data_IF_196490045148
#
_entry.id   IF_196490045148
#
_cell.length_a   1.000
_cell.length_b   1.000
_cell.length_c   1.000
_cell.angle_alpha   90.00
_cell.angle_beta   90.00
_cell.angle_gamma   90.00
#
_symmetry.space_group_name_H-M   'P 1'
#
loop_
_entity.id
_entity.type
_entity.pdbx_description
1 polymer ?
#
# COMPACT_ATOMS: atom_id res chain seq x y z
N UNK A 1 -15.00 24.18 -15.56
CA UNK A 1 -13.97 23.05 -14.79
C UNK A 1 -14.64 21.93 -14.84
N UNK A 2 -13.62 20.74 -15.60
CA UNK A 2 -14.10 19.80 -15.61
C UNK A 2 -14.22 19.76 -14.19
N UNK A 3 -15.85 18.26 -14.17
CA UNK A 3 -15.98 17.62 -13.00
C UNK A 3 -15.37 16.52 -12.59
N UNK A 4 -14.94 15.71 -13.49
CA UNK A 4 -13.64 14.51 -13.38
C UNK A 4 -12.41 15.11 -12.45
N UNK A 5 -12.18 14.44 -11.42
CA UNK A 5 -11.21 14.45 -10.72
C UNK A 5 -10.10 13.79 -11.56
N UNK A 6 -8.85 14.43 -11.32
CA UNK A 6 -7.80 13.57 -11.90
C UNK A 6 -7.41 12.60 -11.71
N UNK A 7 -7.39 11.31 -12.90
CA UNK A 7 -6.89 9.89 -12.44
C UNK A 7 -5.68 10.01 -11.42
N UNK A 8 -5.00 10.24 -11.13
CA UNK A 8 -4.12 10.53 -10.20
C UNK A 8 -4.47 10.59 -8.63
N UNK A 9 -5.53 10.91 -8.61
CA UNK A 9 -6.62 10.72 -7.37
C UNK A 9 -6.58 9.36 -6.91
N UNK A 10 -7.25 8.81 -7.58
CA UNK A 10 -7.40 7.58 -7.47
C UNK A 10 -6.66 6.55 -6.67
N UNK A 11 -5.19 6.71 -6.74
CA UNK A 11 -4.34 5.91 -6.45
C UNK A 11 -3.24 6.61 -5.21
N UNK A 12 -3.73 8.10 -4.57
CA UNK A 12 -2.99 8.46 -3.31
C UNK A 12 -3.91 8.60 -2.43
N UNK A 13 -3.99 8.19 -1.08
CA UNK A 13 -4.55 8.39 -0.42
C UNK A 13 -4.07 9.87 0.91
N UNK A 14 -4.88 10.67 1.45
CA UNK A 14 -4.58 12.25 2.16
C UNK A 14 -4.62 11.87 3.75
N UNK A 15 -4.06 12.88 4.38
CA UNK A 15 -4.25 13.13 5.63
C UNK A 15 -3.97 11.69 6.66
N UNK A 16 -3.65 11.75 7.28
CA UNK A 16 -3.06 10.84 8.09
C UNK A 16 -3.80 9.73 8.79
N UNK A 17 -5.16 10.03 9.33
CA UNK A 17 -6.11 8.73 9.83
C UNK A 17 -6.47 7.90 8.53
N UNK A 18 -6.68 8.31 7.20
CA UNK A 18 -6.75 7.61 6.26
C UNK A 18 -5.73 6.71 5.66
N UNK A 19 -4.57 6.95 5.90
CA UNK A 19 -3.21 6.41 5.65
C UNK A 19 -3.44 5.33 6.60
N UNK A 20 -3.50 5.93 8.05
CA UNK A 20 -3.56 5.06 9.17
C UNK A 20 -4.32 3.77 9.22
N UNK A 21 -5.45 4.15 8.75
CA UNK A 21 -6.60 2.74 8.37
C UNK A 21 -6.11 2.25 7.63
N UNK A 22 -5.67 2.24 6.44
CA UNK A 22 -5.12 1.26 5.61
C UNK A 22 -4.01 0.75 5.83
N UNK A 23 -2.48 1.52 6.38
CA UNK A 23 -1.93 0.55 7.24
C UNK A 23 -2.23 -0.53 8.36
N UNK A 24 -3.28 -0.54 8.86
CA UNK A 24 -3.72 -0.98 10.18
C UNK A 24 -4.81 -2.49 9.74
N UNK A 25 -5.47 -2.33 8.20
CA UNK A 25 -5.65 -3.46 6.97
C UNK A 25 -4.86 -4.20 6.94
N UNK A 26 -3.39 -3.89 6.42
CA UNK A 26 -2.38 -4.39 6.10
C UNK A 26 -1.51 -5.55 7.11
N UNK A 27 -1.83 -5.03 8.47
CA UNK A 27 -1.40 -5.66 9.38
C UNK A 27 -2.24 -6.54 10.09
N UNK A 28 -3.20 -6.90 9.78
CA UNK A 28 -4.46 -7.92 9.67
C UNK A 28 -3.48 -9.21 9.29
N UNK A 29 -3.29 -10.36 10.52
CA UNK A 29 -2.49 -11.61 10.10
C UNK A 29 -3.42 -12.24 8.61
N UNK A 30 -4.59 -11.95 9.09
CA UNK A 30 -6.07 -12.92 8.00
C UNK A 30 -5.85 -12.51 6.43
N UNK A 31 -5.76 -11.17 6.37
CA UNK A 31 -5.21 -10.80 5.32
C UNK A 31 -3.89 -10.85 4.50
N UNK A 32 -2.87 -10.68 5.65
CA UNK A 32 -1.41 -10.93 5.35
C UNK A 32 -1.39 -12.52 4.66
N UNK A 33 -1.65 -13.51 5.10
CA UNK A 33 -1.80 -14.67 4.92
C UNK A 33 -2.27 -15.10 3.68
N UNK A 34 -3.26 -14.40 2.73
CA UNK A 34 -3.99 -14.38 1.56
C UNK A 34 -3.00 -13.60 0.31
N UNK A 35 -2.06 -12.77 0.63
CA UNK A 35 -1.30 -12.08 -0.15
C UNK A 35 -0.33 -12.77 -0.41
N UNK A 36 0.44 -13.88 0.78
CA UNK A 36 1.32 -14.18 0.25
C UNK A 36 1.37 -15.35 -0.96
N UNK A 37 0.26 -16.14 -0.45
CA UNK A 37 -0.53 -17.41 -1.12
C UNK A 37 -0.72 -17.53 -2.82
N UNK A 38 -0.75 -16.08 -3.15
CA UNK A 38 -1.13 -15.47 -4.65
C UNK A 38 -0.12 -15.51 -5.29
N UNK A 39 1.04 -14.62 -4.59
CA UNK A 39 1.68 -14.37 -5.49
C UNK A 39 2.97 -15.79 -5.29
N UNK A 40 2.42 -17.12 -5.16
CA UNK A 40 3.14 -18.43 -5.74
C UNK A 40 2.27 -19.29 -6.63
N UNK A 41 1.52 -18.66 -7.00
CA UNK A 41 0.20 -19.43 -7.99
C UNK A 41 0.41 -18.64 -9.39
N UNK A 42 1.70 -17.89 -9.62
CA UNK A 42 1.71 -17.33 -10.87
C UNK A 42 2.47 -18.22 -12.13
N UNK A 43 3.12 -19.17 -11.54
CA UNK A 43 4.46 -19.88 -12.60
C UNK A 43 4.60 -21.32 -12.93
N UNK A 44 3.49 -22.05 -12.51
CA UNK A 44 3.24 -23.39 -12.58
C UNK A 44 2.15 -23.90 -14.04
N UNK A 45 1.97 -23.11 -15.05
CA UNK A 45 0.59 -23.79 -15.90
C UNK A 45 1.61 -24.34 -17.21
N UNK A 46 1.84 -25.53 -17.00
CA UNK A 46 2.44 -26.73 -18.19
C UNK A 46 1.21 -27.47 -17.90
N UNK A 47 0.77 -27.12 -19.79
CA UNK A 47 -0.40 -27.74 -20.57
C UNK A 47 -0.47 -29.16 -20.07
N UNK A 48 -1.38 -30.01 -19.52
CA UNK A 48 -1.94 -31.24 -20.09
C UNK A 48 -3.21 -31.41 -20.49
N UNK A 49 -3.21 -31.97 -21.69
CA UNK A 49 -4.42 -32.16 -22.94
C UNK A 49 -5.29 -33.02 -22.17
N UNK A 50 -6.87 -32.85 -22.66
CA UNK A 50 -7.71 -33.65 -23.06
C UNK A 50 -8.51 -32.89 -23.29
N UNK A 51 -9.46 -33.00 -24.78
CA UNK A 51 -10.43 -32.80 -25.07
C UNK A 51 -11.76 -33.80 -24.82
N UNK A 52 -12.72 -33.68 -24.67
CA UNK A 52 -14.25 -34.21 -24.64
C UNK A 52 -15.31 -34.05 -23.75
N UNK A 53 -15.92 -32.87 -22.92
CA UNK A 53 -17.51 -32.63 -23.54
C UNK A 53 -18.04 -31.52 -23.84
N UNK A 54 -18.60 -31.41 -24.64
CA UNK A 54 -19.92 -30.76 -24.97
C UNK A 54 -20.63 -30.23 -24.40
N UNK A 55 -20.79 -29.65 -23.49
CA UNK A 55 -22.47 -29.19 -23.10
C UNK A 55 -22.45 -27.77 -22.97
N UNK A 56 -23.28 -27.16 -24.09
CA UNK A 56 -23.66 -25.79 -23.90
C UNK A 56 -24.19 -25.38 -22.28
N UNK A 57 -23.63 -24.14 -22.04
CA UNK A 57 -24.47 -23.57 -20.49
C UNK A 57 -23.88 -22.50 -20.68
N UNK A 58 -25.26 -21.88 -21.28
CA UNK A 58 -25.45 -20.09 -21.09
C UNK A 58 -24.37 -19.48 -20.19
N UNK A 59 -23.99 -18.33 -20.98
CA UNK A 59 -23.31 -17.36 -20.14
C UNK A 59 -24.51 -15.90 -19.62
N UNK A 60 -24.58 -16.55 -18.54
CA UNK A 60 -25.31 -15.45 -17.82
C UNK A 60 -24.67 -16.12 -16.47
N UNK A 61 -23.88 -16.56 -15.93
CA UNK A 61 -23.73 -16.87 -14.83
C UNK A 61 -21.98 -17.34 -14.21
N UNK A 62 -21.25 -16.18 -14.60
CA UNK A 62 -19.97 -16.04 -13.53
C UNK A 62 -20.31 -14.60 -12.87
N UNK A 63 -20.78 -15.25 -11.61
CA UNK A 63 -20.85 -14.57 -9.83
C UNK A 63 -20.04 -13.33 -10.29
N UNK A 64 -20.10 -12.35 -9.78
CA UNK A 64 -19.71 -11.17 -9.01
C UNK A 64 -19.67 -11.31 -7.56
N UNK A 65 -18.30 -12.46 -7.43
CA UNK A 65 -17.00 -12.28 -6.55
C UNK A 65 -16.73 -11.11 -6.32
N UNK A 66 -17.39 -10.09 -5.53
CA UNK A 66 -16.19 -9.25 -4.86
C UNK A 66 -15.14 -9.62 -3.78
N UNK A 67 -14.26 -10.06 -4.67
CA UNK A 67 -13.20 -9.86 -3.98
C UNK A 67 -12.53 -8.66 -3.64
N UNK A 68 -13.02 -7.94 -2.31
CA UNK A 68 -12.71 -6.45 -2.17
C UNK A 68 -11.21 -6.82 -1.83
N UNK A 69 -10.79 -6.57 -2.91
CA UNK A 69 -8.84 -5.74 -3.13
C UNK A 69 -8.43 -4.79 -2.70
N UNK A 70 -8.24 -4.38 -1.66
CA UNK A 70 -8.05 -3.31 -0.97
C UNK A 70 -6.33 -3.31 -1.28
N UNK A 71 -6.04 -2.16 -1.95
CA UNK A 71 -5.34 -1.79 -2.34
C UNK A 71 -3.72 -1.24 -1.02
N UNK A 72 -3.24 -2.65 -1.63
CA UNK A 72 -1.96 -2.42 -0.49
C UNK A 72 -1.28 -0.48 -0.56
N UNK A 73 -0.34 -0.39 0.62
CA UNK A 73 -0.31 1.02 0.57
C UNK A 73 1.71 0.26 0.23
N UNK A 74 2.17 1.14 -0.93
CA UNK A 74 3.57 0.95 -1.28
C UNK A 74 4.92 1.94 -0.75
N UNK A 75 4.05 3.43 -0.84
CA UNK A 75 5.17 4.19 -0.13
C UNK A 75 4.05 5.48 0.47
N UNK A 76 4.78 5.85 1.74
CA UNK A 76 3.97 6.70 1.92
C UNK A 76 4.76 7.90 2.49
N UNK A 77 4.35 9.38 2.31
CA UNK A 77 5.02 10.83 2.72
C UNK A 77 4.20 11.53 3.91
N UNK A 78 5.24 11.54 4.39
CA UNK A 78 4.87 12.39 5.96
C UNK A 78 5.07 13.88 6.58
N UNK A 79 4.80 14.63 6.25
CA UNK A 79 5.39 16.17 6.67
C UNK A 79 5.76 15.98 7.95
N UNK A 80 6.69 14.74 8.14
CA UNK A 80 7.07 15.16 9.73
C UNK A 80 7.90 16.14 10.33
N UNK A 81 8.20 16.89 9.45
CA UNK A 81 8.95 18.54 9.83
C UNK A 81 7.64 19.62 10.58
N UNK A 82 6.61 19.41 9.63
CA UNK A 82 5.46 20.10 9.92
C UNK A 82 4.02 19.41 11.32
N UNK A 83 4.78 18.92 11.72
CA UNK A 83 3.80 17.63 12.69
C UNK A 83 4.49 17.62 14.12
N UNK A 84 3.69 17.71 15.03
CA UNK A 84 4.22 16.96 16.64
C UNK A 84 4.29 15.94 16.16
N UNK A 85 4.95 15.21 17.43
CA UNK A 85 5.62 13.76 17.00
C UNK A 85 4.40 12.66 17.39
N UNK A 86 3.79 12.96 18.37
CA UNK A 86 2.26 12.10 18.41
C UNK A 86 1.66 11.96 17.52
N UNK A 87 1.39 12.64 16.36
CA UNK A 87 0.84 12.55 15.01
C UNK A 87 1.59 11.05 13.97
N UNK A 88 2.95 11.09 13.95
CA UNK A 88 3.89 10.08 13.53
C UNK A 88 5.03 9.48 13.94
N UNK A 89 4.85 9.21 15.64
CA UNK A 89 6.18 8.33 15.88
C UNK A 89 5.83 7.05 15.70
N UNK A 90 4.39 6.45 15.56
CA UNK A 90 3.57 5.35 15.15
C UNK A 90 4.10 4.64 14.28
N UNK A 91 3.96 5.75 12.95
CA UNK A 91 4.28 5.29 11.58
C UNK A 91 5.75 4.20 11.43
N UNK A 92 7.03 4.50 11.82
CA UNK A 92 7.58 3.33 11.51
C UNK A 92 7.10 2.11 12.15
N UNK A 93 6.83 1.60 13.54
CA UNK A 93 6.64 0.66 13.86
C UNK A 93 5.59 -0.12 13.25
N UNK A 94 4.26 0.62 12.46
CA UNK A 94 2.95 0.22 11.73
C UNK A 94 3.22 -0.16 10.51
N UNK A 95 4.50 0.72 9.58
CA UNK A 95 4.69 0.41 8.40
C UNK A 95 5.95 -1.00 8.38
N UNK A 96 6.64 -1.31 9.13
CA UNK A 96 7.30 -2.43 9.76
C UNK A 96 6.46 -3.70 9.48
N UNK A 97 5.21 -3.36 10.18
CA UNK A 97 4.32 -4.58 10.60
C UNK A 97 3.27 -5.03 9.24
N UNK A 98 3.28 -3.88 8.56
CA UNK A 98 2.33 -3.89 7.47
C UNK A 98 3.44 -4.51 6.43
N UNK A 99 4.52 -4.15 6.40
CA UNK A 99 5.45 -5.27 6.13
C UNK A 99 5.39 -4.47 4.15
N UNK A 100 6.68 -3.79 3.77
CA UNK A 100 7.33 -3.44 1.76
C UNK A 100 6.69 -2.56 2.20
N UNK A 101 6.29 -1.54 3.13
CA UNK A 101 5.84 0.31 3.23
C UNK A 101 6.95 1.15 3.05
N UNK A 102 7.69 1.92 2.10
CA UNK A 102 8.29 2.60 2.55
C UNK A 102 7.68 4.03 2.54
N UNK A 103 8.42 4.12 4.21
CA UNK A 103 8.12 5.71 4.77
C UNK A 103 9.37 6.76 4.50
N UNK A 104 8.61 7.74 3.69
CA UNK A 104 9.16 8.85 3.49
C UNK A 104 8.76 10.26 4.12
N UNK A 105 9.90 10.08 5.08
CA UNK A 105 10.05 11.88 6.03
C UNK A 105 10.50 13.32 4.89
N UNK A 106 9.23 14.45 4.91
CA UNK A 106 9.44 15.15 3.84
C UNK A 106 9.88 16.31 5.02
N UNK A 107 10.38 17.46 4.45
CA UNK A 107 11.07 18.54 5.20
C UNK A 107 9.82 19.85 5.16
N UNK A 108 10.57 20.44 6.23
CA UNK A 108 9.90 21.37 6.58
C UNK A 108 8.96 22.45 5.52
N UNK A 109 7.76 22.73 5.93
CA UNK A 109 7.11 23.71 4.53
C UNK A 109 5.96 22.40 3.97
N UNK A 110 6.53 21.27 3.81
CA UNK A 110 5.84 20.67 2.38
C UNK A 110 4.07 20.71 2.82
N UNK A 111 3.95 20.31 4.29
CA UNK A 111 2.60 20.23 3.98
C UNK A 111 1.44 21.43 3.60
N UNK A 112 2.59 22.99 3.78
CA UNK A 112 2.05 23.75 2.89
C UNK A 112 1.84 23.71 1.68
N UNK A 113 2.94 23.53 0.88
CA UNK A 113 3.04 23.17 -0.52
C UNK A 113 2.20 22.45 -1.16
N UNK A 114 2.30 20.85 -0.42
CA UNK A 114 1.44 19.91 -0.73
C UNK A 114 0.07 20.46 -0.77
N UNK A 115 -0.52 21.13 0.30
CA UNK A 115 -1.73 21.38 0.21
C UNK A 115 -2.37 22.49 -0.36
N UNK A 116 -1.30 23.51 -0.85
CA UNK A 116 -1.68 24.53 -1.94
C UNK A 116 -1.59 23.50 -3.50
N UNK A 117 -0.43 22.49 -3.71
CA UNK A 117 -0.63 21.99 -4.84
C UNK A 117 -1.87 21.29 -5.05
N UNK A 118 -2.92 20.70 -3.94
CA UNK A 118 -3.74 19.87 -4.44
C UNK A 118 -5.07 20.61 -3.97
N UNK A 119 -5.03 22.08 -3.63
CA UNK A 119 -6.38 22.21 -3.41
C UNK A 119 -7.12 22.24 -1.65
N UNK A 120 -6.11 21.62 -0.88
CA UNK A 120 -6.86 21.01 0.21
C UNK A 120 -6.48 22.04 1.21
N UNK A 121 -7.21 22.11 2.52
CA UNK A 121 -7.25 22.51 3.07
C UNK A 121 -5.65 22.55 4.54
N UNK A 122 -5.64 21.32 4.22
CA UNK A 122 -4.23 20.77 5.10
C UNK A 122 -3.62 19.18 4.45
N UNK A 123 -2.86 18.97 4.50
CA UNK A 123 -2.10 17.49 3.84
C UNK A 123 -1.28 17.52 4.41
N UNK A 124 -1.07 16.50 5.71
CA UNK A 124 0.29 16.31 6.39
C UNK A 124 0.77 14.40 6.22
N UNK A 125 -0.34 13.79 5.53
CA UNK A 125 0.16 12.01 5.23
C UNK A 125 0.13 12.53 3.67
N UNK A 126 0.82 11.53 3.16
CA UNK A 126 0.25 10.91 1.39
C UNK A 126 0.31 9.63 1.40
N UNK A 127 -0.57 8.59 0.83
CA UNK A 127 -0.33 7.28 0.68
C UNK A 127 -0.79 6.72 -0.59
N UNK A 128 0.99 6.09 -1.26
CA UNK A 128 0.01 5.43 -2.61
C UNK A 128 0.32 4.27 -2.34
N UNK A 129 -0.96 4.20 -3.33
CA UNK A 129 -1.15 2.46 -3.35
C UNK A 129 -0.31 2.22 -4.39
N UNK A 130 0.24 0.86 -4.02
CA UNK A 130 0.93 0.00 -5.05
C UNK A 130 0.47 -0.45 -6.11
N UNK A 131 1.30 -0.85 -7.20
CA UNK A 131 1.12 -0.97 -8.65
C UNK A 131 0.45 0.07 -9.55
N UNK A 132 0.48 1.51 -9.36
CA UNK A 132 0.08 2.85 -9.42
C UNK A 132 1.72 3.02 -10.78
N UNK A 133 0.97 2.70 -11.44
CA UNK A 133 1.61 3.48 -12.74
C UNK A 133 2.48 4.89 -13.18
N UNK A 134 1.52 5.78 -12.90
CA UNK A 134 1.66 7.09 -12.73
C UNK A 134 2.42 7.37 -11.49
N UNK A 135 3.30 6.52 -10.59
CA UNK A 135 3.64 7.16 -9.66
C UNK A 135 5.33 5.95 -9.99
N UNK A 136 5.32 5.14 -10.85
CA UNK A 136 6.49 4.60 -10.60
C UNK A 136 7.88 4.98 -10.70
N UNK A 137 8.19 6.20 -11.77
CA UNK A 137 9.31 7.35 -11.10
C UNK A 137 9.54 7.59 -9.85
N UNK A 138 8.87 8.08 -9.29
CA UNK A 138 8.72 8.32 -7.57
C UNK A 138 8.96 7.06 -6.76
N UNK A 139 8.43 5.95 -7.27
CA UNK A 139 8.49 5.14 -6.27
C UNK A 139 10.36 4.44 -6.48
N UNK A 140 11.03 4.55 -8.00
CA UNK A 140 12.12 3.96 -8.14
C UNK A 140 13.37 4.83 -7.45
N UNK A 141 12.78 6.49 -7.61
CA UNK A 141 13.48 7.40 -7.14
C UNK A 141 13.60 6.80 -5.70
N UNK A 142 12.40 6.92 -4.79
CA UNK A 142 11.92 6.89 -3.26
C UNK A 142 13.08 5.10 -2.86
N UNK A 143 12.82 4.05 -3.39
CA UNK A 143 13.49 3.04 -3.23
C UNK A 143 14.91 3.11 -3.49
N UNK A 144 15.68 3.58 -4.49
CA UNK A 144 16.91 4.34 -4.18
C UNK A 144 17.45 4.59 -3.03
N UNK A 145 16.87 5.74 -2.56
CA UNK A 145 17.12 6.55 -1.52
C UNK A 145 16.45 6.36 -0.06
N UNK A 146 15.50 5.52 0.05
CA UNK A 146 15.03 5.39 1.61
C UNK A 146 14.93 3.25 1.35
N UNK A 147 16.07 3.28 2.44
CA UNK A 147 15.51 1.63 2.94
C UNK A 147 14.08 1.19 3.43
N UNK A 148 13.70 0.37 3.29
CA UNK A 148 12.85 -0.23 4.35
C UNK A 148 12.74 -0.26 5.43
N UNK A 149 11.92 0.19 6.66
CA UNK A 149 11.64 0.22 7.62
C UNK A 149 11.89 -1.14 8.47
N UNK A 150 13.19 -1.27 9.31
CA UNK A 150 13.36 -2.09 10.19
C UNK A 150 12.94 -2.15 11.72
N UNK A 151 12.78 -2.96 12.13
CA UNK A 151 12.41 -2.42 13.64
C UNK A 151 12.58 -3.62 14.44
N UNK A 152 13.98 -3.44 14.77
CA UNK A 152 14.43 -5.06 15.43
C UNK A 152 14.22 -5.67 16.55
N UNK A 153 13.81 -4.77 17.32
CA UNK A 153 13.04 -4.88 19.01
C UNK A 153 11.73 -5.73 18.41
N UNK A 154 10.90 -6.26 17.62
CA UNK A 154 9.69 -6.21 16.95
C UNK A 154 9.94 -7.97 16.87
N UNK A 155 11.36 -8.33 16.53
CA UNK A 155 11.99 -10.18 16.00
C UNK A 155 11.82 -10.44 17.26
N UNK A 156 10.65 -11.53 17.21
CA UNK A 156 11.34 -12.76 18.64
C UNK A 156 12.59 -12.76 19.39
N UNK A 157 13.16 -12.52 20.25
CA UNK A 157 14.34 -12.99 20.97
C UNK A 157 14.36 -14.65 20.43
N UNK A 158 15.62 -14.66 19.96
CA UNK A 158 15.65 -16.17 19.71
C UNK A 158 15.98 -16.98 21.39
N UNK A 159 15.32 -17.60 21.99
CA UNK A 159 15.65 -18.29 22.89
C UNK A 159 17.29 -18.37 23.31
N UNK A 160 17.76 -18.54 24.57
CA UNK A 160 19.96 -18.54 24.35
C UNK A 160 19.79 -19.97 24.17
N UNK A 161 20.29 -20.67 23.10
CA UNK A 161 20.65 -22.05 23.20
C UNK A 161 21.31 -22.49 24.33
N UNK A 162 20.49 -23.60 25.03
CA UNK A 162 21.78 -23.78 26.69
C UNK A 162 21.30 -25.11 26.40
#
# INVERSE_FOLDING_TARGET
RSLIPPPILSNIYFGLNEVTKHLERMTNPQIRSRFNHKNHLSNDNLVSTNPDDQRQTTLSGIFHTQEQYHPSLEMIFICKADLPPQFYSHFPTICCIAGGVLLVPLPLGASKRISEAVNFKRVSCIGVKANSLEFIRIYKMVRDKVKPIDVSWLNPLKPSEN
#
